data_IF_771174686629
#
_entry.id   IF_771174686629
#
_cell.length_a   1.000
_cell.length_b   1.000
_cell.length_c   1.000
_cell.angle_alpha   90.00
_cell.angle_beta   90.00
_cell.angle_gamma   90.00
#
_symmetry.space_group_name_H-M   'P 1'
#
loop_
_entity.id
_entity.type
_entity.pdbx_description
1 polymer ?
#
# COMPACT_ATOMS: atom_id res chain seq x y z
N UNK A 1 35.34 -13.32 -0.93
CA UNK A 1 35.24 -12.14 -0.40
C UNK A 1 36.69 -11.36 -0.59
N UNK A 2 37.60 -10.83 -1.02
CA UNK A 2 38.89 -10.35 -0.18
C UNK A 2 38.97 -8.82 0.24
N UNK A 3 39.51 -8.44 1.05
CA UNK A 3 39.81 -7.66 1.81
C UNK A 3 41.24 -7.22 1.98
N UNK A 4 41.82 -5.88 2.07
CA UNK A 4 43.73 -6.05 1.90
C UNK A 4 44.11 -6.57 2.77
N UNK A 5 43.93 -7.37 4.21
CA UNK A 5 44.53 -7.86 4.87
C UNK A 5 43.95 -9.58 5.07
N UNK A 6 42.47 -9.25 4.82
CA UNK A 6 41.64 -10.79 4.84
C UNK A 6 41.10 -11.61 3.93
N UNK A 7 41.18 -13.03 3.89
CA UNK A 7 40.40 -13.98 2.81
C UNK A 7 39.68 -14.49 3.61
N UNK A 8 38.28 -14.37 2.65
CA UNK A 8 37.18 -15.17 3.10
C UNK A 8 36.39 -16.09 1.87
N UNK A 9 36.68 -16.99 2.23
CA UNK A 9 35.74 -18.02 1.33
C UNK A 9 34.64 -18.23 1.90
N UNK A 10 33.34 -18.40 1.11
CA UNK A 10 32.49 -18.53 0.97
C UNK A 10 31.99 -19.62 0.36
N UNK A 11 31.02 -20.39 0.24
CA UNK A 11 29.96 -21.40 0.05
C UNK A 11 28.55 -20.97 -0.54
N UNK A 12 28.44 -20.94 -1.93
CA UNK A 12 27.12 -20.31 -1.93
C UNK A 12 26.20 -21.71 -2.02
N UNK A 13 25.09 -21.94 -1.01
CA UNK A 13 24.05 -22.46 -0.79
C UNK A 13 22.46 -22.24 -1.54
N UNK A 14 22.65 -22.98 -2.75
CA UNK A 14 21.23 -22.90 -3.26
C UNK A 14 19.87 -23.74 -2.38
N UNK A 15 18.80 -22.93 -1.78
CA UNK A 15 18.27 -23.77 -0.93
C UNK A 15 17.21 -24.45 -1.94
N UNK A 16 16.85 -24.02 -2.45
CA UNK A 16 16.22 -24.92 -3.29
C UNK A 16 16.58 -26.29 -4.16
N UNK A 17 17.83 -26.64 -3.65
CA UNK A 17 18.37 -27.46 -4.11
C UNK A 17 18.61 -28.62 -3.00
N UNK A 18 18.15 -27.68 -1.42
CA UNK A 18 18.41 -28.37 -0.37
C UNK A 18 17.63 -29.42 0.83
N UNK A 19 17.97 -30.33 0.57
CA UNK A 19 16.90 -31.29 1.78
C UNK A 19 15.79 -30.32 2.98
N UNK A 20 14.70 -30.06 2.80
CA UNK A 20 14.47 -29.93 3.71
C UNK A 20 14.49 -30.13 5.52
N UNK A 21 14.06 -31.30 5.58
CA UNK A 21 14.00 -32.10 6.78
C UNK A 21 15.58 -31.39 8.19
N UNK A 22 16.69 -30.83 7.58
CA UNK A 22 17.64 -30.45 8.37
C UNK A 22 17.28 -28.93 8.95
N UNK A 23 16.32 -28.49 7.96
CA UNK A 23 16.02 -27.19 8.20
C UNK A 23 15.10 -27.28 9.28
N UNK A 24 14.16 -27.96 8.88
CA UNK A 24 12.56 -28.20 9.88
C UNK A 24 13.48 -28.47 11.03
N UNK A 25 14.78 -29.36 11.35
CA UNK A 25 15.11 -29.58 12.78
C UNK A 25 15.18 -28.40 13.49
N UNK A 26 15.56 -27.37 12.90
CA UNK A 26 15.93 -26.46 13.61
C UNK A 26 15.10 -25.13 13.90
N UNK A 27 14.50 -24.74 14.86
CA UNK A 27 13.14 -23.80 15.13
C UNK A 27 13.76 -22.46 13.81
N UNK A 28 15.28 -21.94 14.00
CA UNK A 28 15.96 -20.76 13.93
C UNK A 28 16.16 -20.52 11.95
N UNK A 29 16.03 -21.86 11.51
CA UNK A 29 15.94 -22.49 9.76
C UNK A 29 14.46 -22.39 9.60
N UNK A 30 13.51 -22.39 10.01
CA UNK A 30 12.16 -22.15 9.71
C UNK A 30 11.73 -21.41 8.54
N UNK A 31 12.09 -20.11 8.37
CA UNK A 31 11.76 -19.21 7.72
C UNK A 31 12.90 -19.79 6.31
N UNK A 32 13.68 -20.04 6.25
CA UNK A 32 14.63 -20.40 5.05
C UNK A 32 13.76 -22.07 4.74
N UNK A 33 13.67 -22.72 4.88
CA UNK A 33 13.03 -23.82 5.07
C UNK A 33 11.59 -23.82 3.87
N UNK A 34 10.96 -22.87 4.07
CA UNK A 34 10.19 -22.13 2.84
C UNK A 34 10.71 -22.94 1.33
N UNK A 35 11.82 -22.29 1.44
CA UNK A 35 12.50 -22.61 0.16
C UNK A 35 13.31 -23.57 -0.20
N UNK A 36 12.96 -24.16 0.57
CA UNK A 36 13.74 -25.46 0.48
C UNK A 36 13.27 -26.44 -0.82
N UNK A 37 13.78 -27.33 -1.17
CA UNK A 37 14.12 -28.54 -2.42
C UNK A 37 12.37 -29.09 -1.95
N UNK A 38 11.12 -29.09 -2.72
CA UNK A 38 10.02 -29.90 -2.26
C UNK A 38 9.47 -30.37 -3.24
N UNK A 39 8.96 -31.68 -3.88
CA UNK A 39 7.67 -32.11 -4.86
C UNK A 39 6.63 -31.79 -4.03
N UNK A 40 6.26 -31.42 -2.63
CA UNK A 40 4.64 -30.80 -2.65
C UNK A 40 5.15 -29.86 -1.80
N UNK A 41 5.25 -28.27 -2.24
CA UNK A 41 6.00 -27.15 -1.60
C UNK A 41 4.64 -26.56 -0.87
N UNK A 42 3.09 -26.89 -1.26
CA UNK A 42 2.42 -26.58 -0.11
C UNK A 42 2.02 -27.26 1.03
N UNK A 43 2.38 -28.55 0.98
CA UNK A 43 2.68 -29.70 2.15
C UNK A 43 4.01 -29.10 2.99
N UNK A 44 5.05 -28.72 2.25
CA UNK A 44 6.03 -27.97 3.00
C UNK A 44 5.70 -27.12 3.83
N UNK A 45 5.27 -25.61 3.36
CA UNK A 45 4.95 -25.08 4.11
C UNK A 45 3.94 -24.94 5.46
N UNK A 46 3.14 -25.80 4.80
CA UNK A 46 1.78 -26.28 6.16
C UNK A 46 2.63 -27.36 7.07
N UNK A 47 3.98 -27.73 7.16
CA UNK A 47 4.80 -28.24 8.30
C UNK A 47 5.97 -27.13 8.85
N UNK A 48 6.28 -26.29 7.96
CA UNK A 48 7.34 -25.06 8.39
C UNK A 48 6.22 -24.06 9.35
N UNK A 49 4.96 -24.11 9.25
CA UNK A 49 3.99 -23.31 9.85
C UNK A 49 3.84 -24.67 11.08
N UNK A 50 3.16 -25.22 11.51
CA UNK A 50 3.27 -26.32 12.31
C UNK A 50 4.19 -26.63 13.42
N UNK A 51 5.43 -26.67 12.45
CA UNK A 51 6.88 -26.41 13.50
C UNK A 51 6.94 -24.57 14.29
N UNK A 52 6.46 -24.17 13.34
CA UNK A 52 6.56 -22.60 14.64
C UNK A 52 5.65 -22.33 15.33
N UNK A 53 4.17 -23.21 15.21
CA UNK A 53 3.25 -23.26 16.14
C UNK A 53 3.81 -23.44 17.03
N UNK A 54 4.73 -24.84 17.34
CA UNK A 54 5.21 -25.47 18.49
C UNK A 54 5.97 -24.22 19.27
N UNK A 55 6.25 -23.64 19.12
CA UNK A 55 7.17 -22.68 19.57
C UNK A 55 6.33 -21.73 20.90
N UNK A 56 6.54 -21.85 22.08
CA UNK A 56 5.97 -21.22 22.96
C UNK A 56 5.88 -19.73 23.59
N UNK A 57 7.41 -19.40 23.36
CA UNK A 57 7.83 -17.90 23.46
C UNK A 57 7.31 -17.25 22.22
N UNK A 58 6.38 -16.63 22.62
CA UNK A 58 5.20 -15.80 21.90
C UNK A 58 5.95 -14.88 21.60
N UNK A 59 7.25 -13.78 21.68
CA UNK A 59 7.71 -13.11 20.77
C UNK A 59 8.78 -13.73 19.92
N UNK A 60 9.40 -15.02 20.04
CA UNK A 60 9.83 -15.70 19.41
C UNK A 60 9.37 -16.12 18.25
N UNK A 61 8.19 -16.74 18.36
CA UNK A 61 7.22 -17.45 17.77
C UNK A 61 6.48 -16.67 16.67
N UNK A 62 6.71 -14.83 17.12
CA UNK A 62 5.81 -14.42 16.14
C UNK A 62 6.88 -13.41 14.90
N UNK A 63 7.98 -13.22 15.50
CA UNK A 63 9.16 -13.23 14.86
C UNK A 63 9.57 -14.31 13.44
N UNK A 64 9.50 -15.19 14.10
CA UNK A 64 9.62 -16.31 12.86
C UNK A 64 8.87 -16.60 12.24
N UNK A 65 7.38 -16.11 12.45
CA UNK A 65 6.26 -16.08 11.58
C UNK A 65 6.03 -15.32 10.76
N UNK A 66 6.47 -13.72 11.47
CA UNK A 66 7.01 -13.10 10.14
C UNK A 66 8.26 -12.96 9.27
N UNK A 67 9.24 -14.03 9.64
CA UNK A 67 10.04 -14.20 8.74
C UNK A 67 9.75 -15.01 8.03
N UNK A 68 8.90 -16.51 8.18
CA UNK A 68 8.19 -17.20 7.33
C UNK A 68 7.39 -16.42 6.57
N UNK A 69 6.25 -15.47 6.91
CA UNK A 69 5.70 -14.80 6.09
C UNK A 69 6.36 -14.37 4.55
N UNK A 70 7.06 -13.46 5.23
CA UNK A 70 8.32 -13.06 4.15
C UNK A 70 8.91 -13.97 3.08
N UNK A 71 9.31 -15.11 3.61
CA UNK A 71 10.00 -15.69 3.29
C UNK A 71 9.25 -16.30 1.82
N UNK A 72 8.42 -16.96 2.48
CA UNK A 72 6.87 -18.23 1.74
C UNK A 72 6.59 -16.60 0.98
N UNK A 73 6.12 -15.63 0.75
CA UNK A 73 5.79 -14.60 -0.28
C UNK A 73 6.80 -14.61 -1.42
N UNK A 74 8.14 -14.95 -1.50
CA UNK A 74 9.12 -14.85 -2.68
C UNK A 74 8.96 -16.42 -3.52
N UNK A 75 8.03 -17.51 -2.91
CA UNK A 75 7.79 -18.80 -3.72
C UNK A 75 6.05 -19.36 -3.58
N UNK A 76 5.21 -18.90 -2.58
CA UNK A 76 3.73 -19.16 -2.62
C UNK A 76 3.20 -17.91 -2.79
N UNK A 77 1.75 -18.67 -3.34
CA UNK A 77 0.32 -17.26 -3.60
C UNK A 77 0.01 -17.19 -2.04
N UNK A 78 -0.39 -15.56 -2.55
CA UNK A 78 -0.32 -14.63 -1.02
C UNK A 78 -1.16 -15.15 -0.79
N UNK A 79 -2.49 -15.91 -1.06
CA UNK A 79 -4.02 -16.33 -0.25
C UNK A 79 -3.80 -17.35 0.82
N UNK A 80 -2.25 -17.96 -0.17
CA UNK A 80 -2.16 -19.63 0.77
C UNK A 80 -1.23 -19.12 2.34
N UNK A 81 -0.72 -17.83 1.53
CA UNK A 81 0.40 -17.69 2.91
C UNK A 81 -0.27 -17.02 4.24
N UNK A 82 -0.98 -16.20 3.52
CA UNK A 82 -2.46 -15.18 5.03
C UNK A 82 -3.12 -16.46 5.11
N UNK A 83 -3.72 -17.76 4.72
CA UNK A 83 -4.35 -18.38 5.15
C UNK A 83 -4.08 -19.54 6.37
N UNK A 84 -2.34 -19.70 6.16
CA UNK A 84 -1.60 -20.15 6.67
C UNK A 84 -1.01 -19.82 8.17
N UNK A 85 -0.54 -18.80 7.70
CA UNK A 85 0.31 -17.45 8.76
C UNK A 85 -0.69 -16.76 9.03
N UNK A 86 -1.39 -16.99 10.08
CA UNK A 86 -2.39 -15.72 10.68
C UNK A 86 -1.51 -14.70 11.24
N UNK A 87 -2.28 -13.31 11.17
CA UNK A 87 -1.79 -12.14 11.66
C UNK A 87 -1.73 -12.13 13.40
N UNK A 88 -2.47 -12.78 13.87
CA UNK A 88 -2.70 -12.83 15.27
C UNK A 88 -1.11 -13.20 15.73
N UNK A 89 -0.76 -14.39 14.95
CA UNK A 89 0.55 -15.30 15.19
C UNK A 89 2.08 -13.78 15.02
N UNK A 90 1.93 -13.02 14.36
CA UNK A 90 2.51 -12.27 13.96
C UNK A 90 2.84 -11.18 15.00
N UNK A 91 2.01 -10.42 15.86
CA UNK A 91 1.44 -9.46 16.57
C UNK A 91 2.50 -9.29 17.17
N UNK A 92 3.13 -10.28 18.17
CA UNK A 92 4.07 -10.15 18.81
C UNK A 92 5.57 -10.03 18.45
N UNK A 93 5.67 -9.79 16.58
CA UNK A 93 7.01 -9.34 16.09
C UNK A 93 7.32 -8.37 16.29
N UNK A 94 8.64 -7.30 16.70
CA UNK A 94 8.86 -5.84 16.57
C UNK A 94 8.96 -5.24 15.07
N UNK A 95 9.40 -6.17 14.25
CA UNK A 95 9.30 -6.45 12.54
C UNK A 95 8.22 -6.08 12.07
N UNK A 96 6.67 -6.98 12.74
CA UNK A 96 5.84 -7.18 11.88
C UNK A 96 4.65 -5.47 12.53
N UNK A 97 4.69 -5.02 13.65
CA UNK A 97 4.85 -4.02 14.26
C UNK A 97 4.80 -2.89 13.67
N UNK A 98 6.22 -2.27 12.99
CA UNK A 98 6.56 -1.57 12.48
C UNK A 98 6.59 -1.18 10.92
N UNK A 99 6.24 -2.66 10.26
CA UNK A 99 5.32 -2.55 9.16
C UNK A 99 4.06 -2.11 8.67
N UNK A 100 3.14 -2.75 10.02
CA UNK A 100 1.56 -2.09 10.45
C UNK A 100 1.48 -0.46 10.88
N UNK A 101 2.51 -0.16 11.42
CA UNK A 101 2.55 1.14 11.95
C UNK A 101 3.02 2.06 10.38
N UNK A 102 4.16 2.21 9.70
CA UNK A 102 4.46 2.15 8.41
C UNK A 102 3.38 2.56 7.57
N UNK A 103 2.36 1.23 7.74
CA UNK A 103 1.24 1.68 6.57
C UNK A 103 0.34 2.20 7.26
N UNK A 104 -0.20 2.67 8.13
CA UNK A 104 -0.99 3.50 8.69
C UNK A 104 -0.34 4.53 8.98
N UNK A 105 0.72 4.58 8.98
CA UNK A 105 1.16 6.15 8.84
C UNK A 105 1.17 6.83 7.27
N UNK A 106 1.47 5.97 6.14
CA UNK A 106 1.21 6.19 5.16
C UNK A 106 -0.16 6.34 4.29
N UNK A 107 -1.21 5.21 4.87
CA UNK A 107 -2.89 5.57 4.73
C UNK A 107 -3.44 6.82 5.38
N UNK A 108 -2.99 7.35 6.73
CA UNK A 108 -3.40 8.55 7.22
C UNK A 108 -2.77 9.98 6.44
N UNK A 109 -1.55 9.79 5.72
CA UNK A 109 -1.09 10.82 4.84
C UNK A 109 -1.30 11.02 3.56
N UNK A 110 -1.91 9.74 2.85
CA UNK A 110 -2.46 9.92 1.38
C UNK A 110 -3.61 10.29 1.56
N UNK A 111 -4.73 9.89 2.74
CA UNK A 111 -5.82 10.45 2.91
C UNK A 111 -6.41 11.72 3.26
N UNK A 112 -5.21 12.12 4.24
CA UNK A 112 -5.53 14.08 4.56
C UNK A 112 -5.22 14.37 3.31
N UNK A 113 -4.04 14.53 2.33
CA UNK A 113 -3.69 14.79 1.35
C UNK A 113 -4.92 14.82 0.18
N UNK A 114 -5.08 13.77 0.18
CA UNK A 114 -6.31 13.29 -0.75
C UNK A 114 -7.69 14.12 -0.50
N UNK A 115 -8.07 14.16 0.85
CA UNK A 115 -9.39 15.19 1.07
C UNK A 115 -8.82 16.31 1.50
N UNK A 116 -7.80 16.81 1.47
CA UNK A 116 -7.61 18.77 1.28
C UNK A 116 -7.67 19.04 0.28
N UNK A 117 -7.10 18.47 -0.94
CA UNK A 117 -7.32 18.46 -2.34
C UNK A 117 -8.62 18.41 -2.61
N UNK A 118 -9.49 17.25 -2.35
CA UNK A 118 -11.04 17.22 -2.69
C UNK A 118 -11.47 18.39 -1.94
N UNK A 119 -11.94 18.69 -1.03
CA UNK A 119 -11.86 19.41 0.16
C UNK A 119 -11.61 21.20 -0.66
N UNK A 120 -11.07 21.46 -0.77
CA UNK A 120 -10.44 22.48 -1.45
C UNK A 120 -11.09 22.62 -3.21
N UNK A 121 -11.20 21.85 -3.98
CA UNK A 121 -11.75 22.21 -4.94
C UNK A 121 -13.26 22.11 -4.82
N UNK A 122 -13.86 21.42 -4.36
CA UNK A 122 -15.35 22.13 -3.73
C UNK A 122 -16.34 22.55 -3.12
N UNK A 123 -15.03 23.15 -2.26
CA UNK A 123 -14.99 24.61 -1.59
C UNK A 123 -14.96 25.46 -2.77
N UNK A 124 -13.67 25.63 -3.42
CA UNK A 124 -13.99 26.34 -4.48
C UNK A 124 -14.91 26.24 -5.98
N UNK A 125 -15.25 25.13 -6.15
CA UNK A 125 -16.43 24.90 -6.81
C UNK A 125 -18.03 25.92 -6.23
N UNK A 126 -18.02 25.37 -5.16
CA UNK A 126 -19.28 25.98 -4.14
C UNK A 126 -19.01 27.56 -4.81
N UNK A 127 -17.98 28.43 -4.28
CA UNK A 127 -18.29 29.51 -4.02
C UNK A 127 -18.61 30.13 -5.82
N UNK A 128 -17.66 29.59 -6.21
CA UNK A 128 -17.84 30.09 -7.72
C UNK A 128 -19.24 29.66 -8.28
N UNK A 129 -19.47 28.57 -8.18
CA UNK A 129 -21.27 28.21 -8.50
C UNK A 129 -22.52 29.40 -7.84
N UNK A 130 -22.18 30.10 -6.86
CA UNK A 130 -22.97 30.74 -5.87
C UNK A 130 -22.35 31.99 -6.73
N UNK A 131 -21.22 32.74 -6.69
CA UNK A 131 -21.07 33.85 -7.57
C UNK A 131 -21.62 33.74 -9.03
N UNK A 132 -21.87 32.83 -9.71
CA UNK A 132 -21.97 33.02 -10.93
C UNK A 132 -23.89 33.21 -10.67
N UNK A 133 -24.37 31.86 -9.86
CA UNK A 133 -25.48 32.15 -9.95
C UNK A 133 -26.32 33.81 -9.43
N UNK A 134 -24.83 34.22 -8.38
CA UNK A 134 -25.34 35.82 -8.12
C UNK A 134 -25.35 36.56 -9.32
N UNK A 135 -24.29 36.50 -10.03
CA UNK A 135 -24.03 37.72 -11.43
C UNK A 135 -25.07 37.39 -12.48
N UNK A 136 -25.10 36.09 -13.01
CA UNK A 136 -25.58 35.57 -14.09
C UNK A 136 -27.20 35.32 -14.02
N UNK A 137 -27.45 35.03 -12.40
CA UNK A 137 -28.89 34.51 -12.43
C UNK A 137 -28.97 32.68 -12.84
N UNK A 138 -29.83 32.00 -12.78
CA UNK A 138 -30.02 30.72 -13.41
C UNK A 138 -28.99 30.17 -14.54
N UNK A 139 -28.37 29.52 -14.03
CA UNK A 139 -27.69 28.86 -14.99
C UNK A 139 -27.89 27.67 -15.93
N UNK A 140 -27.94 27.27 -17.24
CA UNK A 140 -28.37 26.14 -17.43
C UNK A 140 -27.58 25.32 -16.83
N UNK A 141 -27.88 24.04 -17.08
CA UNK A 141 -28.07 22.83 -16.60
C UNK A 141 -26.34 22.04 -17.19
N UNK A 142 -26.56 22.36 -18.22
CA UNK A 142 -25.52 22.09 -19.17
C UNK A 142 -24.05 22.48 -18.82
N UNK A 143 -23.97 23.97 -18.87
CA UNK A 143 -22.96 24.84 -17.93
C UNK A 143 -22.59 24.36 -16.75
N UNK A 144 -23.81 24.17 -15.84
CA UNK A 144 -23.35 23.68 -14.54
C UNK A 144 -22.45 22.42 -14.64
N UNK A 145 -22.85 21.41 -15.37
CA UNK A 145 -21.98 19.92 -15.33
C UNK A 145 -20.35 20.48 -16.03
N UNK A 146 -20.70 21.15 -17.13
CA UNK A 146 -18.88 21.48 -17.24
C UNK A 146 -18.45 22.34 -16.34
N UNK A 147 -18.65 23.04 -15.73
CA UNK A 147 -18.18 23.62 -14.25
C UNK A 147 -17.60 23.08 -13.43
N UNK A 148 -18.33 21.95 -12.72
CA UNK A 148 -18.73 20.77 -12.14
C UNK A 148 -17.32 19.78 -12.76
N UNK A 149 -16.84 19.49 -13.70
CA UNK A 149 -15.61 18.89 -14.25
C UNK A 149 -14.74 19.51 -14.52
N UNK A 150 -14.64 21.05 -14.04
CA UNK A 150 -13.40 21.59 -14.13
C UNK A 150 -12.31 20.98 -12.96
N UNK A 151 -11.28 21.11 -13.64
CA UNK A 151 -9.46 21.35 -12.64
C UNK A 151 -10.16 21.77 -11.61
N UNK A 152 -9.11 22.07 -10.46
CA UNK A 152 -9.05 23.66 -9.20
C UNK A 152 -8.56 24.15 -10.10
N UNK A 153 -7.13 24.11 -10.81
CA UNK A 153 -6.79 25.52 -11.09
C UNK A 153 -7.57 26.16 -12.44
N UNK A 154 -8.86 25.68 -13.44
CA UNK A 154 -9.60 26.60 -13.88
C UNK A 154 -10.55 26.27 -12.89
N UNK A 155 -11.03 26.09 -11.94
CA UNK A 155 -12.01 26.91 -11.07
C UNK A 155 -11.31 28.24 -10.34
N UNK A 156 -10.01 28.15 -9.99
CA UNK A 156 -9.62 29.45 -9.60
C UNK A 156 -9.13 30.33 -10.46
N UNK A 157 -8.62 30.10 -11.74
CA UNK A 157 -8.76 30.98 -13.00
C UNK A 157 -10.25 31.56 -13.22
N UNK A 158 -11.48 30.41 -13.46
CA UNK A 158 -13.08 31.11 -13.61
C UNK A 158 -12.86 32.15 -11.99
N UNK A 159 -12.87 32.01 -10.88
CA UNK A 159 -13.13 32.59 -9.45
C UNK A 159 -12.91 33.99 -9.94
N UNK A 160 -11.80 34.41 -10.87
CA UNK A 160 -10.87 35.86 -11.11
C UNK A 160 -11.60 35.96 -12.41
N UNK A 161 -11.75 35.53 -13.62
CA UNK A 161 -12.90 36.16 -14.81
C UNK A 161 -13.97 36.29 -14.44
N UNK A 162 -14.95 35.26 -13.94
CA UNK A 162 -16.19 35.71 -13.64
C UNK A 162 -16.52 37.14 -12.93
N UNK A 163 -15.11 37.66 -12.63
CA UNK A 163 -15.66 39.08 -12.08
C UNK A 163 -15.94 40.16 -13.35
N UNK A 164 -15.92 39.69 -14.47
CA UNK A 164 -15.91 40.49 -15.36
C UNK A 164 -17.03 40.18 -16.29
N UNK A 165 -17.53 39.05 -16.12
CA UNK A 165 -19.12 38.49 -16.82
C UNK A 165 -20.29 39.57 -16.54
N UNK A 166 -20.55 39.79 -17.84
CA UNK A 166 -21.87 40.19 -17.82
C UNK A 166 -23.09 39.38 -18.24
N UNK A 167 -22.98 38.28 -18.84
CA UNK A 167 -23.64 37.41 -19.44
C UNK A 167 -23.52 36.15 -19.57
N UNK A 168 -24.43 35.32 -19.62
CA UNK A 168 -24.43 33.95 -19.40
C UNK A 168 -23.08 33.32 -20.79
N UNK A 169 -23.37 34.28 -21.99
CA UNK A 169 -22.67 34.18 -22.98
C UNK A 169 -21.13 34.20 -22.79
N UNK A 170 -20.60 35.08 -21.88
CA UNK A 170 -19.53 35.16 -21.69
C UNK A 170 -18.51 34.18 -20.76
N UNK A 171 -19.67 33.67 -19.97
CA UNK A 171 -19.12 32.38 -19.46
C UNK A 171 -19.03 31.06 -20.59
N UNK A 172 -19.81 30.70 -21.46
CA UNK A 172 -20.07 29.94 -22.47
C UNK A 172 -18.42 30.01 -23.13
N UNK A 173 -18.56 31.27 -23.74
CA UNK A 173 -16.97 31.68 -24.09
C UNK A 173 -15.77 30.87 -23.56
N UNK A 174 -16.37 31.59 -22.38
CA UNK A 174 -15.14 31.25 -21.76
C UNK A 174 -14.55 29.52 -21.13
N UNK A 175 -15.56 28.78 -21.01
CA UNK A 175 -15.56 27.18 -20.79
C UNK A 175 -14.96 26.44 -22.21
N UNK A 176 -15.47 27.16 -23.39
CA UNK A 176 -14.74 26.64 -24.43
C UNK A 176 -13.21 26.74 -25.08
N UNK A 177 -12.53 27.25 -24.64
CA UNK A 177 -10.94 27.59 -24.32
C UNK A 177 -10.09 26.96 -23.02
#
# INVERSE_FOLDING_TARGET
>A
FRDINTWHRYRVIRLWEQDPLPLLANRALLPLATLARSNRPNRLLEQVVAEVDKIEEKPLRGNLAACVDVLAGLRFDKNLVCRLLREEVMEESVTYQDIIQKGVQKGIQQGIQQGLQRGKQEGVLLVVMRLLTLRLGLLDPVLQQQIEGLSITRLEELSEALLNFETATDLALWLDH
#
